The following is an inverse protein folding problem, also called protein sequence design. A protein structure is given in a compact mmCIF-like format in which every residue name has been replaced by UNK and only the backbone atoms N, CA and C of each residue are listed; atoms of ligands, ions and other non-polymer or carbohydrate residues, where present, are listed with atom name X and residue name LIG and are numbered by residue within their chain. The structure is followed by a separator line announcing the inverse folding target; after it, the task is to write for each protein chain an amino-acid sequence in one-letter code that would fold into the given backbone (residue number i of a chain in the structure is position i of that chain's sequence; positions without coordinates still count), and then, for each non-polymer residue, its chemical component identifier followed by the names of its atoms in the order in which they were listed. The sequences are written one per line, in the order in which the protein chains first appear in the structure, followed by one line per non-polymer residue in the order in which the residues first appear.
data_IF_929343660298
#
_entry.id   IF_929343660298
#
_cell.length_a   1.000
_cell.length_b   1.000
_cell.length_c   1.000
_cell.angle_alpha   90.00
_cell.angle_beta   90.00
_cell.angle_gamma   90.00
#
_symmetry.space_group_name_H-M   'P 1'
#
loop_
_entity.id
_entity.type
_entity.pdbx_description
1 polymer ?
#
# COMPACT_ATOMS: atom_id res chain seq x y z
N UNK A 1 9.73 -11.71 -1.54
CA UNK A 1 10.77 -12.30 -0.65
C UNK A 1 10.31 -12.24 0.79
N UNK A 2 10.40 -12.75 1.74
CA UNK A 2 10.08 -12.75 2.96
C UNK A 2 11.05 -11.36 3.75
N UNK A 3 10.57 -10.22 3.99
CA UNK A 3 10.75 -9.27 5.15
C UNK A 3 10.77 -9.35 6.44
N UNK A 4 12.02 -8.40 7.48
CA UNK A 4 12.01 -8.75 8.62
C UNK A 4 10.81 -8.25 9.25
N UNK A 5 10.61 -8.73 10.32
CA UNK A 5 9.85 -7.80 11.33
C UNK A 5 10.72 -7.52 12.71
N UNK A 6 11.21 -5.72 13.00
CA UNK A 6 12.01 -5.64 13.93
C UNK A 6 11.00 -4.57 14.92
N UNK A 7 11.58 -4.36 15.78
CA UNK A 7 11.17 -3.75 17.15
C UNK A 7 11.78 -2.55 16.66
N UNK A 8 10.43 -1.34 16.80
CA UNK A 8 10.81 -0.03 17.27
C UNK A 8 11.37 0.07 18.82
N UNK A 9 12.11 0.27 18.94
CA UNK A 9 12.25 0.56 20.56
C UNK A 9 12.49 2.15 21.17
N UNK A 10 11.27 2.22 21.73
CA UNK A 10 10.87 3.63 22.08
C UNK A 10 10.57 3.59 23.89
N UNK A 11 11.50 4.59 24.44
CA UNK A 11 11.09 4.42 25.98
C UNK A 11 9.30 4.89 26.18
N UNK A 12 8.98 5.45 25.93
CA UNK A 12 7.49 6.06 26.28
C UNK A 12 6.55 5.73 24.84
N UNK A 13 6.74 4.46 24.30
CA UNK A 13 6.21 4.57 23.55
C UNK A 13 4.43 3.37 24.48
N UNK A 14 3.06 3.88 23.48
CA UNK A 14 2.11 3.33 24.38
C UNK A 14 1.81 1.97 24.10
N UNK A 15 2.64 0.96 23.28
CA UNK A 15 2.51 -0.01 23.19
C UNK A 15 4.14 -0.60 22.59
N UNK A 16 4.44 -2.37 22.71
CA UNK A 16 4.93 -2.78 22.22
C UNK A 16 5.56 -2.19 20.45
N UNK A 17 6.03 -1.66 19.97
CA UNK A 17 5.65 -1.54 18.07
C UNK A 17 6.67 -2.25 17.39
N UNK A 18 6.09 -3.22 16.77
CA UNK A 18 6.83 -3.83 15.77
C UNK A 18 6.61 -3.45 14.77
N UNK A 19 7.66 -3.29 13.67
CA UNK A 19 7.85 -2.91 12.11
C UNK A 19 8.03 -4.07 10.88
N UNK A 20 6.78 -4.48 10.03
CA UNK A 20 7.41 -5.07 8.84
C UNK A 20 7.70 -3.93 8.00
N UNK A 21 8.81 -4.48 7.51
CA UNK A 21 9.56 -3.76 6.45
C UNK A 21 9.36 -3.76 4.80
N UNK A 22 8.28 -3.68 4.96
CA UNK A 22 7.72 -3.88 3.04
C UNK A 22 8.51 -3.10 2.40
N UNK A 23 8.89 -2.00 2.78
CA UNK A 23 10.02 -1.08 2.27
C UNK A 23 11.24 -1.56 1.34
N UNK A 24 11.80 -3.26 2.48
CA UNK A 24 12.91 -3.70 1.74
C UNK A 24 13.05 -4.34 0.53
N UNK A 25 11.54 -4.56 0.01
CA UNK A 25 11.51 -5.48 -0.97
C UNK A 25 11.72 -4.68 -2.42
N UNK A 26 12.23 -5.55 -3.49
CA UNK A 26 13.12 -4.93 -4.32
C UNK A 26 12.57 -4.18 -5.28
N UNK A 27 11.33 -3.70 -5.47
CA UNK A 27 11.08 -1.96 -5.57
C UNK A 27 10.37 -1.17 -4.49
N UNK A 28 10.99 -1.32 -3.45
CA UNK A 28 10.77 -0.73 -2.39
C UNK A 28 9.22 -0.77 -1.99
N UNK A 29 8.82 -1.80 -2.26
CA UNK A 29 7.40 -1.41 -1.45
C UNK A 29 6.70 -3.22 -1.53
N UNK A 30 5.69 -3.08 -1.15
CA UNK A 30 4.84 -4.57 -0.85
C UNK A 30 4.11 -4.78 -1.72
N UNK A 31 4.36 -4.24 -3.25
CA UNK A 31 3.65 -4.14 -4.14
C UNK A 31 4.15 -5.52 -5.36
N UNK A 32 5.38 -5.73 -5.26
CA UNK A 32 5.99 -6.73 -5.91
C UNK A 32 5.68 -7.94 -5.67
N UNK A 33 4.59 -8.31 -4.37
CA UNK A 33 4.10 -9.67 -3.30
C UNK A 33 2.26 -10.15 -4.64
N UNK A 34 1.35 -8.53 -4.48
CA UNK A 34 0.91 -9.39 -5.30
C UNK A 34 1.18 -9.07 -6.87
N UNK A 35 1.56 -8.12 -7.69
CA UNK A 35 2.18 -8.48 -8.63
C UNK A 35 2.63 -9.52 -8.98
N UNK A 36 3.61 -9.76 -8.43
CA UNK A 36 4.30 -11.26 -8.81
C UNK A 36 3.46 -12.32 -8.37
N UNK A 37 2.76 -12.62 -7.47
CA UNK A 37 1.65 -13.59 -7.15
C UNK A 37 0.63 -13.40 -8.43
N UNK A 38 0.17 -12.67 -9.17
CA UNK A 38 -1.05 -12.37 -9.78
C UNK A 38 0.02 -12.67 -11.32
N UNK A 39 0.67 -12.75 -11.62
CA UNK A 39 1.91 -13.14 -12.98
C UNK A 39 2.82 -14.57 -12.67
N UNK A 40 2.73 -15.01 -11.82
CA UNK A 40 2.96 -16.01 -11.23
C UNK A 40 1.83 -17.48 -11.40
N UNK A 41 0.90 -16.90 -11.04
CA UNK A 41 -0.28 -17.85 -10.82
C UNK A 41 -1.30 -17.51 -12.37
N UNK A 42 -0.38 -16.93 -13.41
CA UNK A 42 -1.22 -16.45 -14.53
C UNK A 42 -0.58 -17.84 -15.75
N UNK A 43 -1.62 -18.25 -16.66
CA UNK A 43 -1.18 -19.54 -17.48
C UNK A 43 -0.04 -18.43 -18.83
N UNK A 44 0.96 -19.36 -18.82
CA UNK A 44 1.68 -18.46 -19.68
C UNK A 44 1.66 -18.00 -20.98
N UNK A 45 1.16 -18.98 -21.83
CA UNK A 45 0.42 -18.00 -22.84
C UNK A 45 0.19 -16.68 -22.62
N UNK A 46 -0.90 -15.96 -21.58
CA UNK A 46 -1.42 -14.84 -21.27
C UNK A 46 -0.53 -13.88 -21.26
N UNK A 47 0.85 -14.25 -20.73
CA UNK A 47 2.36 -14.07 -20.84
C UNK A 47 3.17 -13.27 -21.88
N UNK A 48 2.67 -13.68 -22.87
CA UNK A 48 3.92 -14.09 -24.34
C UNK A 48 3.26 -11.92 -24.58
N UNK A 49 2.06 -11.57 -24.34
CA UNK A 49 2.22 -10.08 -24.92
C UNK A 49 2.77 -9.03 -23.90
N UNK A 50 3.08 -9.61 -23.25
CA UNK A 50 3.79 -8.67 -22.01
C UNK A 50 2.88 -8.17 -20.81
N UNK A 51 2.92 -7.28 -20.16
CA UNK A 51 2.32 -7.06 -18.70
C UNK A 51 1.68 -5.44 -18.86
N UNK A 52 0.22 -5.66 -18.16
CA UNK A 52 -0.07 -4.14 -18.39
C UNK A 52 -0.81 -3.83 -17.14
N UNK A 53 -0.67 -3.03 -16.67
CA UNK A 53 -1.26 -1.93 -15.58
C UNK A 53 -1.39 -0.74 -15.87
N UNK A 54 -3.05 -0.17 -14.57
CA UNK A 54 -2.92 0.93 -14.66
C UNK A 54 -2.62 1.88 -13.51
N UNK A 55 -1.16 2.06 -12.96
CA UNK A 55 -0.68 2.41 -11.75
C UNK A 55 0.69 3.27 -12.53
N UNK A 56 0.87 4.78 -11.28
CA UNK A 56 2.21 5.77 -11.67
C UNK A 56 3.10 5.01 -10.70
N UNK A 57 2.65 4.17 -9.49
CA UNK A 57 3.50 4.25 -8.15
C UNK A 57 4.08 2.70 -8.37
N UNK A 58 4.15 2.56 -6.96
CA UNK A 58 4.45 1.33 -6.11
C UNK A 58 4.02 -0.36 -7.24
N UNK A 59 2.49 0.14 -7.64
CA UNK A 59 2.05 -1.17 -8.52
C UNK A 59 2.99 -0.98 -9.44
N UNK A 60 2.90 -0.18 -10.54
CA UNK A 60 3.50 -0.04 -11.77
C UNK A 60 5.15 -0.79 -11.76
N UNK A 61 6.01 0.18 -10.82
CA UNK A 61 7.02 -0.95 -10.67
C UNK A 61 7.12 -2.47 -10.32
N UNK A 62 6.19 -2.83 -9.44
CA UNK A 62 6.50 -4.21 -8.91
C UNK A 62 5.92 -4.86 -10.68
N UNK A 63 5.08 -4.63 -11.75
CA UNK A 63 4.79 -5.22 -12.86
C UNK A 63 5.87 -4.85 -13.67
N UNK A 64 6.30 -3.81 -13.83
CA UNK A 64 7.51 -3.93 -14.53
C UNK A 64 8.81 -5.02 -14.04
N UNK A 65 8.90 -4.32 -12.50
CA UNK A 65 9.91 -5.54 -12.22
C UNK A 65 9.82 -7.37 -12.32
N UNK A 66 8.34 -7.81 -12.32
CA UNK A 66 7.96 -8.53 -12.92
C UNK A 66 8.33 -9.24 -14.43
N UNK A 67 8.44 -8.20 -14.68
CA UNK A 67 8.31 -7.88 -16.54
C UNK A 67 9.60 -8.43 -16.99
N UNK A 68 10.33 -7.51 -16.16
CA UNK A 68 12.22 -7.36 -16.34
C UNK A 68 12.32 -8.95 -16.49
N UNK A 69 11.99 -9.73 -15.00
CA UNK A 69 12.42 -11.11 -14.62
C UNK A 69 12.12 -12.26 -15.47
N UNK A 70 10.67 -11.54 -16.23
CA UNK A 70 10.18 -13.04 -17.07
C UNK A 70 10.51 -12.36 -18.56
N UNK A 71 11.35 -11.71 -18.84
CA UNK A 71 11.59 -11.16 -20.19
C UNK A 71 10.96 -10.97 -21.16
N UNK A 72 9.76 -10.60 -20.74
CA UNK A 72 8.57 -9.88 -21.27
C UNK A 72 8.21 -8.53 -21.46
N UNK A 73 7.86 -7.61 -22.32
CA UNK A 73 7.23 -6.15 -21.98
C UNK A 73 6.37 -5.62 -20.95
N UNK A 74 6.76 -4.49 -20.45
CA UNK A 74 6.05 -3.77 -19.39
C UNK A 74 5.24 -2.90 -19.96
N UNK A 75 4.06 -2.69 -19.91
CA UNK A 75 2.86 -1.06 -20.21
C UNK A 75 2.78 -0.81 -19.20
N UNK A 76 2.32 0.40 -19.22
CA UNK A 76 1.99 0.86 -17.84
C UNK A 76 1.28 2.34 -18.10
N UNK A 77 -0.18 1.99 -18.36
CA UNK A 77 -1.01 3.08 -18.37
C UNK A 77 -1.27 4.30 -17.72
N UNK A 78 -0.97 5.27 -17.80
CA UNK A 78 -0.94 6.46 -16.59
C UNK A 78 -1.34 7.82 -17.12
N UNK A 79 -1.98 8.63 -16.24
CA UNK A 79 -2.48 9.75 -16.48
C UNK A 79 -1.53 10.61 -17.22
N UNK A 80 -1.83 11.92 -17.62
CA UNK A 80 -0.78 13.10 -18.53
C UNK A 80 -0.25 13.72 -17.48
N UNK A 81 -0.74 14.25 -15.97
CA UNK A 81 -0.02 14.62 -15.09
C UNK A 81 0.50 13.56 -13.82
N UNK A 82 0.95 12.98 -14.69
CA UNK A 82 1.44 11.58 -13.54
C UNK A 82 2.88 12.92 -13.21
N UNK A 83 3.50 12.31 -11.70
CA UNK A 83 4.72 12.65 -11.40
C UNK A 83 5.96 12.21 -12.56
N UNK A 84 6.74 12.74 -13.10
CA UNK A 84 8.04 12.79 -13.80
C UNK A 84 8.86 11.46 -13.10
N UNK A 85 9.18 11.40 -12.11
CA UNK A 85 9.57 10.62 -10.91
C UNK A 85 9.04 9.48 -10.97
N UNK A 86 7.64 9.37 -10.74
CA UNK A 86 7.26 7.88 -10.69
C UNK A 86 7.18 7.29 -12.34
N UNK A 87 7.06 8.18 -13.14
CA UNK A 87 6.84 7.40 -14.56
C UNK A 87 8.87 7.14 -14.76
N UNK A 88 9.81 7.80 -14.47
CA UNK A 88 10.76 7.38 -14.73
C UNK A 88 11.62 6.12 -13.87
N UNK A 89 10.75 5.86 -12.51
CA UNK A 89 10.99 4.59 -12.41
C UNK A 89 10.90 3.50 -13.12
N UNK A 90 9.37 3.49 -13.35
CA UNK A 90 9.05 2.36 -14.23
C UNK A 90 10.10 2.12 -15.95
N UNK A 91 10.31 3.17 -16.39
CA UNK A 91 11.28 3.15 -17.63
C UNK A 91 12.72 2.86 -17.10
N UNK A 92 13.48 3.22 -15.74
CA UNK A 92 14.32 2.08 -15.08
C UNK A 92 14.41 1.21 -15.30
N UNK A 93 13.01 0.76 -14.69
CA UNK A 93 12.78 -0.75 -15.05
C UNK A 93 12.56 -1.76 -16.51
N UNK A 94 12.22 -0.94 -17.18
CA UNK A 94 12.09 -1.29 -18.67
C UNK A 94 10.69 -1.10 -18.66
N UNK A 95 10.15 -0.48 -18.02
CA UNK A 95 8.93 -0.03 -18.39
C UNK A 95 8.74 0.64 -19.77
N UNK A 96 7.59 0.71 -20.48
CA UNK A 96 6.72 1.60 -21.33
C UNK A 96 5.47 2.37 -20.87
N UNK A 97 5.35 3.58 -20.23
CA UNK A 97 4.70 4.56 -20.53
C UNK A 97 3.35 4.84 -21.70
N UNK A 98 2.36 4.80 -21.46
CA UNK A 98 0.99 4.94 -22.54
C UNK A 98 0.30 6.04 -21.09
N UNK A 99 0.95 6.99 -21.98
CA UNK A 99 -0.20 8.52 -21.47
C UNK A 99 -1.59 8.60 -22.10
N UNK A 100 -2.38 8.68 -21.30
CA UNK A 100 -3.81 8.78 -21.60
C UNK A 100 -4.16 9.91 -20.37
N UNK A 101 -5.66 10.84 -21.19
CA UNK A 101 -6.63 11.25 -20.00
C UNK A 101 -6.66 10.55 -18.34
N UNK A 102 -7.59 11.46 -17.67
CA UNK A 102 -7.98 10.83 -16.17
C UNK A 102 -8.62 9.93 -16.61
N UNK A 103 -9.97 10.19 -17.72
CA UNK A 103 -11.29 9.09 -17.63
C UNK A 103 -10.67 8.14 -18.66
N UNK A 104 -10.14 8.25 -19.41
CA UNK A 104 -9.57 7.06 -20.24
C UNK A 104 -8.76 6.36 -19.23
N UNK A 105 -7.89 6.89 -18.01
CA UNK A 105 -6.87 6.09 -17.30
C UNK A 105 -7.95 5.40 -16.37
N UNK A 106 -9.17 6.27 -15.69
CA UNK A 106 -9.82 5.28 -15.09
C UNK A 106 -10.85 4.11 -15.96
N UNK A 107 -11.09 4.60 -17.03
CA UNK A 107 -12.18 3.40 -17.90
C UNK A 107 -11.11 2.37 -18.25
N UNK A 108 -9.82 2.37 -18.50
CA UNK A 108 -9.17 1.31 -18.62
C UNK A 108 -8.66 0.46 -17.53
N UNK A 109 -8.67 1.19 -16.18
CA UNK A 109 -8.74 0.33 -15.07
C UNK A 109 -10.26 -0.23 -14.29
N UNK A 110 -10.86 -0.14 -15.16
CA UNK A 110 -12.27 -0.64 -14.70
C UNK A 110 -12.50 -1.67 -15.84
N UNK A 111 -12.16 -1.40 -16.87
CA UNK A 111 -12.36 -2.42 -18.16
C UNK A 111 -11.53 -3.59 -17.87
N UNK A 112 -10.23 -3.53 -17.36
CA UNK A 112 -9.06 -4.34 -16.81
C UNK A 112 -8.39 -4.32 -18.62
N UNK A 113 -8.05 -3.11 -19.00
CA UNK A 113 -7.21 -2.93 -20.27
C UNK A 113 -7.09 -1.62 -20.60
N UNK A 114 -6.52 -0.98 -21.82
CA UNK A 114 -6.80 -0.55 -22.78
C UNK A 114 -7.28 -0.29 -24.36
N UNK A 115 -7.62 -0.28 -25.20
CA UNK A 115 -7.70 -0.86 -26.55
C UNK A 115 -6.38 -0.06 -27.27
N UNK A 116 -5.65 -1.22 -27.97
CA UNK A 116 -4.55 -1.63 -28.54
C UNK A 116 -3.38 -1.15 -27.92
N UNK A 117 -3.42 -1.47 -26.18
CA UNK A 117 -2.69 -2.24 -25.75
C UNK A 117 -2.74 -3.65 -25.17
N UNK A 118 -2.07 -4.49 -25.86
CA UNK A 118 -2.17 -6.28 -25.40
C UNK A 118 -1.15 -6.34 -24.55
N UNK A 119 -1.52 -7.51 -23.52
CA UNK A 119 -0.59 -8.02 -22.75
C UNK A 119 -1.74 -8.27 -21.38
N UNK A 120 -0.97 -9.07 -20.20
CA UNK A 120 -1.30 -9.91 -19.05
C UNK A 120 -2.24 -8.65 -18.04
N UNK A 121 -3.09 -8.20 -17.76
CA UNK A 121 -3.30 -7.13 -17.38
C UNK A 121 -3.35 -7.24 -15.94
N UNK A 122 -2.70 -6.44 -14.75
CA UNK A 122 -2.48 -6.49 -13.38
C UNK A 122 -3.49 -6.22 -12.85
N UNK A 123 -4.38 -5.95 -12.42
CA UNK A 123 -5.10 -5.01 -11.54
C UNK A 123 -4.52 -4.46 -10.59
N UNK A 124 -4.37 -3.15 -10.11
CA UNK A 124 -3.64 -2.74 -9.29
C UNK A 124 -3.81 -3.26 -7.40
N UNK A 125 -5.84 -3.50 -7.31
CA UNK A 125 -6.31 -3.62 -6.18
C UNK A 125 -7.07 -4.61 -6.57
N UNK A 126 -7.99 -5.02 -7.35
CA UNK A 126 -9.50 -5.95 -7.35
C UNK A 126 -8.98 -7.39 -7.50
N UNK A 127 -7.90 -7.77 -7.89
CA UNK A 127 -7.38 -9.11 -8.46
C UNK A 127 -7.25 -9.75 -7.17
N UNK A 128 -7.57 -11.00 -7.11
CA UNK A 128 -7.57 -11.95 -6.14
C UNK A 128 -5.94 -12.46 -5.99
N UNK A 129 -5.60 -12.66 -7.17
CA UNK A 129 -4.23 -12.80 -7.01
C UNK A 129 -3.28 -11.83 -6.33
N UNK A 130 -3.13 -10.58 -6.56
CA UNK A 130 -3.02 -9.60 -6.05
C UNK A 130 -2.93 -9.58 -4.38
N UNK A 131 -4.40 -9.55 -4.19
CA UNK A 131 -4.77 -9.92 -2.66
C UNK A 131 -4.18 -10.68 -1.69
N UNK A 132 -4.22 -12.24 -2.94
CA UNK A 132 -3.58 -13.33 -2.05
C UNK A 132 -1.86 -13.10 -2.27
N UNK A 133 -1.13 -12.66 -2.86
CA UNK A 133 0.16 -12.24 -2.90
C UNK A 133 0.36 -11.29 -1.98
N UNK A 134 -0.41 -10.16 -1.35
CA UNK A 134 -0.18 -9.45 -0.24
C UNK A 134 -0.48 -9.99 1.14
N UNK A 135 -1.44 -11.30 1.27
CA UNK A 135 -2.01 -11.91 2.16
C UNK A 135 -0.31 -12.55 2.78
N UNK A 136 0.56 -12.83 1.92
CA UNK A 136 1.76 -13.58 2.17
C UNK A 136 2.52 -12.96 3.31
N UNK A 137 2.43 -11.33 3.74
CA UNK A 137 2.36 -10.71 4.77
C UNK A 137 1.94 -11.52 5.97
N UNK A 138 0.46 -11.48 5.80
CA UNK A 138 0.10 -12.02 6.89
C UNK A 138 0.62 -13.19 7.36
N UNK A 139 0.78 -14.00 6.83
CA UNK A 139 1.08 -15.44 6.59
C UNK A 139 2.91 -15.22 7.51
N UNK A 140 3.55 -14.61 7.03
CA UNK A 140 5.34 -14.29 7.55
C UNK A 140 5.28 -14.19 9.02
N UNK A 141 3.91 -12.79 8.84
CA UNK A 141 3.30 -11.89 10.53
C UNK A 141 3.31 -13.29 11.29
N UNK A 142 2.01 -14.30 11.16
CA UNK A 142 1.75 -15.12 12.33
C UNK A 142 2.88 -15.93 12.03
N UNK A 143 3.67 -16.41 11.64
CA UNK A 143 4.80 -17.28 11.79
C UNK A 143 5.98 -16.77 12.72
N UNK A 144 6.40 -15.61 12.68
CA UNK A 144 7.09 -14.48 12.98
C UNK A 144 7.42 -14.09 14.54
N UNK A 145 5.66 -13.88 15.30
CA UNK A 145 5.61 -13.02 15.91
C UNK A 145 4.51 -13.44 16.41
N UNK A 146 4.24 -13.22 17.93
CA UNK A 146 3.14 -13.05 18.35
C UNK A 146 2.42 -11.81 18.78
N UNK A 147 0.93 -11.17 18.43
CA UNK A 147 0.79 -9.75 18.10
C UNK A 147 -0.50 -10.04 18.87
N UNK A 148 -1.11 -8.70 19.17
CA UNK A 148 -2.36 -8.19 19.65
C UNK A 148 -3.21 -7.52 18.80
N UNK A 149 -2.46 -6.85 17.98
CA UNK A 149 -2.96 -5.77 16.41
C UNK A 149 -1.84 -5.68 15.19
N UNK A 150 -2.61 -5.61 14.16
CA UNK A 150 -2.18 -5.67 12.96
C UNK A 150 -2.53 -3.95 12.55
N UNK A 151 -2.09 -2.85 12.62
CA UNK A 151 -1.97 -1.60 11.53
C UNK A 151 -1.79 -1.14 9.98
N UNK A 152 -2.82 -1.55 9.34
CA UNK A 152 -2.20 -1.37 8.23
C UNK A 152 -2.93 0.21 7.13
N UNK A 153 -2.16 0.30 6.15
CA UNK A 153 -2.42 1.23 5.54
C UNK A 153 -3.34 1.18 4.21
N UNK A 154 -4.31 1.98 4.23
CA UNK A 154 -5.38 1.90 3.24
C UNK A 154 -5.38 2.69 2.28
N UNK A 155 -5.06 2.00 0.63
CA UNK A 155 -5.50 3.36 -0.54
C UNK A 155 -6.79 2.40 -1.06
N UNK A 156 -6.72 1.63 -1.84
CA UNK A 156 -7.55 0.87 -2.41
C UNK A 156 -7.87 -0.40 -1.66
N UNK A 157 -7.76 -1.08 -0.95
CA UNK A 157 -8.23 -2.18 0.11
C UNK A 157 -7.01 -3.49 -0.17
N UNK A 158 -6.81 -3.62 -1.19
CA UNK A 158 -5.63 -4.69 -1.56
C UNK A 158 -5.10 -5.21 -0.42
N UNK A 159 -4.00 -4.11 -0.08
CA UNK A 159 -3.09 -4.97 1.46
C UNK A 159 -3.83 -5.44 2.48
N UNK A 160 -4.78 -4.55 2.84
CA UNK A 160 -5.60 -4.74 3.82
C UNK A 160 -6.48 -5.91 3.69
N UNK A 161 -7.25 -6.60 2.81
CA UNK A 161 -7.99 -7.49 2.53
C UNK A 161 -6.70 -8.56 2.48
N UNK A 162 -5.86 -8.83 1.51
CA UNK A 162 -5.25 -9.89 1.78
C UNK A 162 -3.98 -10.05 2.81
N UNK A 163 -3.52 -9.02 3.71
CA UNK A 163 -2.89 -9.33 4.87
C UNK A 163 -4.24 -9.89 6.16
N UNK A 164 -5.51 -9.14 5.97
CA UNK A 164 -6.47 -9.12 6.98
C UNK A 164 -6.98 -10.86 7.10
N UNK A 165 -6.97 -11.14 5.48
CA UNK A 165 -7.72 -12.53 5.43
C UNK A 165 -6.60 -13.85 6.37
N UNK A 166 -5.47 -13.65 5.68
CA UNK A 166 -4.16 -14.68 6.53
C UNK A 166 -4.60 -14.48 8.04
N UNK A 167 -4.84 -13.10 8.60
CA UNK A 167 -4.59 -12.98 9.80
C UNK A 167 -5.39 -13.43 10.50
N UNK A 168 -6.60 -12.82 9.97
CA UNK A 168 -8.33 -13.17 10.99
C UNK A 168 -8.36 -15.08 10.56
N UNK A 169 -7.83 -15.98 9.79
CA UNK A 169 -8.21 -17.19 9.70
C UNK A 169 -7.12 -17.70 10.40
N UNK A 170 -5.99 -17.43 10.66
CA UNK A 170 -4.99 -18.18 11.72
C UNK A 170 -5.08 -17.70 12.52
N UNK A 171 -5.20 -16.00 13.23
CA UNK A 171 -5.51 -15.66 14.69
C UNK A 171 -6.55 -15.04 14.14
N UNK A 172 -7.90 -15.48 14.52
CA UNK A 172 -9.42 -14.54 14.87
C UNK A 172 -9.05 -13.30 16.09
N UNK A 173 -8.69 -13.82 16.90
CA UNK A 173 -8.33 -12.95 18.08
C UNK A 173 -7.68 -11.37 18.00
N UNK A 174 -6.81 -11.62 16.81
CA UNK A 174 -5.90 -10.54 16.27
C UNK A 174 -6.75 -9.25 15.81
N UNK A 175 -6.44 -7.97 16.76
CA UNK A 175 -6.97 -6.77 15.84
C UNK A 175 -6.38 -6.39 14.28
N UNK A 176 -7.18 -6.30 13.63
CA UNK A 176 -7.46 -5.28 12.47
C UNK A 176 -7.29 -3.60 12.40
N UNK A 177 -6.54 -3.28 12.69
CA UNK A 177 -6.44 -1.82 12.61
C UNK A 177 -6.32 -1.15 10.96
N UNK A 178 -7.14 -0.03 10.45
CA UNK A 178 -7.06 0.63 9.55
C UNK A 178 -6.80 1.79 9.30
N UNK A 179 -5.73 2.75 8.78
CA UNK A 179 -5.26 3.86 8.92
C UNK A 179 -5.18 4.97 7.66
N UNK A 180 -5.33 6.06 7.53
CA UNK A 180 -5.73 6.78 6.10
C UNK A 180 -5.02 8.18 6.62
N UNK A 181 -4.64 9.03 5.47
CA UNK A 181 -4.97 10.02 6.13
C UNK A 181 -6.10 11.36 6.12
N UNK A 182 -5.61 12.13 7.00
CA UNK A 182 -7.31 12.83 6.98
C UNK A 182 -7.43 13.66 6.22
N UNK A 183 -6.68 13.67 4.79
CA UNK A 183 -7.14 14.30 3.61
C UNK A 183 -7.71 13.31 2.57
N UNK A 184 -8.55 12.26 3.12
CA UNK A 184 -9.47 11.45 2.21
C UNK A 184 -9.34 9.89 3.19
N UNK A 185 -10.31 9.85 4.06
CA UNK A 185 -10.25 8.45 5.14
C UNK A 185 -11.87 8.16 4.97
N UNK A 186 -11.93 7.43 3.74
CA UNK A 186 -13.29 7.03 3.76
C UNK A 186 -13.61 5.83 4.57
N UNK A 187 -12.76 4.87 4.85
CA UNK A 187 -13.07 3.87 6.30
C UNK A 187 -12.92 4.21 7.28
N UNK A 188 -12.25 5.48 7.95
CA UNK A 188 -12.49 5.75 9.01
C UNK A 188 -14.39 6.12 9.32
N UNK A 189 -14.55 6.96 8.31
CA UNK A 189 -15.84 7.63 7.87
C UNK A 189 -16.78 6.33 7.77
N UNK A 190 -16.82 5.19 7.31
CA UNK A 190 -17.89 3.63 7.10
C UNK A 190 -17.72 3.05 8.49
N UNK A 191 -16.56 3.32 9.07
CA UNK A 191 -16.83 2.42 10.13
C UNK A 191 -17.28 3.12 11.60
N UNK A 192 -17.35 4.67 11.82
CA UNK A 192 -17.79 5.65 12.11
C UNK A 192 -19.67 5.79 12.25
N UNK A 193 -19.67 5.62 10.47
CA UNK A 193 -21.06 5.66 10.07
C UNK A 193 -21.80 3.59 10.12
N UNK A 194 -21.42 3.22 11.11
CA UNK A 194 -21.65 1.81 11.49
C UNK A 194 -21.65 0.69 10.16
N UNK A 195 -20.40 0.93 9.52
CA UNK A 195 -19.82 0.13 8.40
C UNK A 195 -20.46 0.55 6.68
N UNK A 196 -20.97 1.53 6.73
CA UNK A 196 -21.72 2.24 5.62
C UNK A 196 -21.28 2.97 5.04
N UNK A 197 -20.53 2.64 3.83
CA UNK A 197 -19.91 4.17 3.08
C UNK A 197 -20.41 5.34 2.99
N UNK A 198 -19.31 6.22 3.55
CA UNK A 198 -19.93 7.66 2.97
C UNK A 198 -18.59 8.19 2.06
N UNK A 199 -19.26 9.65 0.83
CA UNK A 199 -18.46 9.95 0.34
C UNK A 199 -17.37 10.84 1.23
N UNK A 200 -16.05 11.08 0.78
CA UNK A 200 -15.54 11.91 1.75
C UNK A 200 -14.93 13.01 0.93
N UNK A 201 -14.16 14.43 1.34
CA UNK A 201 -13.37 15.13 0.74
C UNK A 201 -11.82 14.26 0.46
N UNK A 202 -11.19 14.80 -0.75
CA UNK A 202 -10.12 14.33 -0.38
C UNK A 202 -9.57 15.51 -1.30
N UNK A 203 -8.21 15.61 -0.58
CA UNK A 203 -7.12 16.55 -1.45
C UNK A 203 -5.98 15.62 -1.38
N UNK A 204 -4.94 15.87 -2.72
CA UNK A 204 -3.56 15.07 -2.63
C UNK A 204 -3.03 16.04 -1.77
N UNK A 205 -1.89 14.84 -1.32
CA UNK A 205 -0.76 15.27 -0.51
C UNK A 205 0.40 14.42 -0.48
N UNK A 206 1.60 14.49 0.29
CA UNK A 206 2.51 14.12 0.34
C UNK A 206 2.55 12.14 0.61
N UNK A 207 1.08 11.81 1.11
CA UNK A 207 1.08 10.74 1.17
C UNK A 207 0.16 10.11 0.00
N UNK A 208 0.40 9.87 -0.95
CA UNK A 208 0.20 9.72 -2.63
C UNK A 208 -0.05 8.02 -2.16
N UNK A 209 0.10 7.22 -1.56
CA UNK A 209 0.03 5.61 -1.42
C UNK A 209 -1.13 5.00 -0.62
N UNK A 210 -2.04 5.94 -0.37
CA UNK A 210 -3.06 5.73 0.98
C UNK A 210 -4.07 7.41 0.82
N UNK A 211 -5.19 6.98 1.18
CA UNK A 211 -6.47 7.52 1.04
C UNK A 211 -7.14 7.80 -0.44
N UNK A 212 -8.25 8.23 -0.13
CA UNK A 212 -9.28 8.69 -1.64
C UNK A 212 -10.23 9.35 -0.85
N UNK A 213 -11.46 9.46 -1.68
CA UNK A 213 -12.81 9.81 -1.99
C UNK A 213 -13.89 9.15 -1.17
N UNK A 214 -13.52 7.97 -1.68
CA UNK A 214 -14.92 7.24 -1.52
C UNK A 214 -13.48 5.60 -1.58
N UNK A 215 -14.78 4.65 -0.97
CA UNK A 215 -14.41 3.23 -1.13
C UNK A 215 -14.77 2.57 -2.66
N UNK A 216 -14.18 1.83 -2.88
CA UNK A 216 -14.72 0.98 -3.79
C UNK A 216 -15.89 -0.35 -3.20
N UNK A 217 -16.77 -0.05 -3.80
CA UNK A 217 -17.42 -0.90 -3.22
C UNK A 217 -17.55 -2.69 -2.92
N UNK A 218 -17.00 -3.40 -3.46
CA UNK A 218 -16.16 -4.85 -3.87
C UNK A 218 -15.33 -4.81 -2.71
N UNK A 219 -14.36 -3.51 -3.22
CA UNK A 219 -12.95 -4.40 -2.13
C UNK A 219 -13.68 -3.79 -0.66
N UNK A 220 -14.74 -2.61 -0.09
CA UNK A 220 -14.92 -2.94 0.67
C UNK A 220 -16.36 -3.59 1.50
N UNK A 221 -16.82 -4.35 0.74
CA UNK A 221 -17.83 -5.45 1.12
C UNK A 221 -16.53 -6.52 1.86
N UNK A 222 -15.45 -7.02 1.10
CA UNK A 222 -14.65 -7.87 1.70
C UNK A 222 -13.81 -7.87 2.50
N UNK A 223 -13.70 -6.32 2.30
CA UNK A 223 -12.82 -5.68 3.63
C UNK A 223 -13.82 -5.70 5.20
N UNK A 224 -14.63 -4.92 5.23
CA UNK A 224 -15.40 -4.74 5.73
C UNK A 224 -15.50 -6.12 7.13
N UNK A 225 -16.04 -7.09 7.08
CA UNK A 225 -15.61 -8.37 8.52
C UNK A 225 -14.69 -8.35 8.50
N UNK A 226 -13.21 -7.72 7.92
CA UNK A 226 -11.67 -8.40 8.74
C UNK A 226 -11.62 -7.29 9.48
N UNK A 227 -11.73 -5.96 8.98
CA UNK A 227 -11.48 -4.41 9.98
C UNK A 227 -12.57 -4.94 11.42
N UNK A 228 -11.17 -4.47 12.05
CA UNK A 228 -12.02 -4.16 13.74
C UNK A 228 -12.04 -3.00 14.02
N UNK A 229 -11.58 -1.47 13.21
CA UNK A 229 -11.43 0.12 13.60
C UNK A 229 -10.55 0.37 12.84
N UNK A 230 -10.67 1.58 12.21
CA UNK A 230 -9.76 2.54 11.67
C UNK A 230 -9.81 3.94 11.85
N UNK A 231 -8.78 4.31 11.71
CA UNK A 231 -8.44 5.89 12.23
C UNK A 231 -7.92 6.85 11.47
N UNK A 232 -8.12 8.11 10.94
CA UNK A 232 -7.74 9.16 9.80
C UNK A 232 -6.24 9.43 10.85
N UNK A 233 -5.27 9.61 10.36
CA UNK A 233 -4.32 10.25 10.72
C UNK A 233 -3.78 11.63 10.05
N UNK A 234 -3.66 12.50 11.11
CA UNK A 234 -2.93 13.72 10.48
C UNK A 234 -1.50 13.60 9.87
N UNK A 235 -1.67 14.78 8.52
CA UNK A 235 -0.38 14.75 7.77
C UNK A 235 0.93 15.64 8.89
N UNK A 236 0.77 15.80 9.80
CA UNK A 236 1.70 16.15 11.07
C UNK A 236 2.54 15.07 11.13
N UNK A 237 1.30 13.98 12.22
CA UNK A 237 1.46 13.00 12.78
C UNK A 237 2.04 11.97 11.46
N UNK A 238 1.68 12.05 10.63
CA UNK A 238 2.14 10.80 9.48
C UNK A 238 3.85 11.36 9.20
N UNK A 239 4.15 12.48 8.82
CA UNK A 239 5.70 13.44 8.43
C UNK A 239 6.37 12.87 9.78
N UNK A 240 6.29 13.11 11.20
CA UNK A 240 6.77 12.58 12.59
C UNK A 240 6.80 10.97 12.51
N UNK A 241 6.19 10.20 12.19
CA UNK A 241 6.14 9.29 12.57
C UNK A 241 7.31 8.51 11.31
N UNK A 242 7.31 9.31 10.01
CA UNK A 242 8.50 8.81 8.96
C UNK A 242 9.91 9.39 9.63
N UNK A 243 9.59 10.59 10.15
CA UNK A 243 10.96 10.78 10.55
C UNK A 243 11.00 10.01 12.00
N UNK A 244 10.41 9.50 12.86
CA UNK A 244 10.60 8.77 13.61
C UNK A 244 11.78 7.36 12.98
N UNK A 245 10.70 7.13 11.89
CA UNK A 245 11.12 5.58 11.52
C UNK A 245 13.40 6.02 10.77
N UNK A 246 13.06 6.86 10.47
CA UNK A 246 14.60 7.57 9.85
C UNK A 246 15.47 7.39 11.00
N UNK A 247 15.15 8.52 12.07
CA UNK A 247 15.98 8.45 12.88
C UNK A 247 15.86 7.70 14.20
N UNK A 248 15.65 6.67 14.57
CA UNK A 248 14.96 5.79 15.34
C UNK A 248 15.24 4.47 14.84
N UNK A 249 14.74 4.33 13.57
CA UNK A 249 14.97 3.26 13.25
C UNK A 249 15.97 2.56 12.14
N UNK A 250 16.60 3.18 11.15
CA UNK A 250 16.87 3.62 10.20
C UNK A 250 16.72 3.30 9.00
N UNK A 251 15.57 3.22 8.65
CA UNK A 251 14.23 2.84 8.00
C UNK A 251 13.95 4.28 6.87
N UNK A 252 13.87 4.32 5.87
CA UNK A 252 13.91 4.80 5.15
C UNK A 252 11.96 4.56 4.69
N UNK A 253 10.86 5.51 4.50
CA UNK A 253 9.58 5.35 4.33
C UNK A 253 8.95 6.38 3.75
N UNK A 254 7.79 5.76 3.00
CA UNK A 254 7.09 6.72 2.12
C UNK A 254 5.85 7.41 3.58
N UNK A 255 5.19 8.16 3.28
CA UNK A 255 3.73 8.96 3.67
C UNK A 255 3.31 7.77 4.33
N UNK A 256 2.58 6.65 3.52
CA UNK A 256 1.78 5.98 3.52
C UNK A 256 2.36 5.17 4.78
N UNK A 257 3.41 4.61 4.48
CA UNK A 257 4.01 3.74 5.67
C UNK A 257 3.90 4.72 7.08
N UNK A 258 4.18 5.94 7.16
CA UNK A 258 4.05 6.38 8.19
C UNK A 258 2.89 6.84 8.78
N UNK A 259 1.59 6.30 8.40
CA UNK A 259 0.45 6.26 8.84
C UNK A 259 0.26 5.05 9.95
N UNK A 260 0.65 4.33 9.96
CA UNK A 260 0.82 2.73 10.39
C UNK A 260 1.87 2.93 11.89
N UNK A 261 2.66 4.07 11.62
CA UNK A 261 3.52 4.28 12.74
C UNK A 261 2.67 5.07 13.77
N UNK A 262 2.18 6.10 12.56
CA UNK A 262 1.96 7.39 13.38
C UNK A 262 0.34 6.83 14.81
N UNK A 263 -0.31 6.16 14.05
CA UNK A 263 -1.27 5.22 14.75
C UNK A 263 -0.82 4.91 16.34
N UNK A 264 -0.19 3.97 16.13
CA UNK A 264 0.91 3.31 16.98
C UNK A 264 1.33 4.35 18.45
N UNK A 265 2.16 5.57 17.57
CA UNK A 265 2.20 6.39 18.48
C UNK A 265 1.69 6.98 19.61
N UNK A 266 0.59 7.37 18.80
CA UNK A 266 -0.45 8.04 19.51
C UNK A 266 -1.50 6.81 20.23
N UNK A 267 -1.28 5.95 20.30
CA UNK A 267 -2.06 5.10 21.08
C UNK A 267 -3.15 4.76 20.18
N UNK A 268 -3.78 4.65 19.42
CA UNK A 268 -5.35 4.23 18.72
C UNK A 268 -4.85 2.94 18.08
N UNK A 269 -3.58 2.36 17.97
CA UNK A 269 -3.71 1.08 17.65
C UNK A 269 -3.91 0.02 19.13
N UNK A 270 -4.30 0.90 19.93
CA UNK A 270 -3.79 -0.27 21.46
C UNK A 270 -2.94 -0.51 21.94
N UNK A 271 -3.51 -1.01 23.40
CA UNK A 271 -2.16 -1.67 24.32
C UNK A 271 -1.25 -3.03 23.25
N UNK A 272 -0.03 -3.21 24.06
CA UNK A 272 0.22 -4.31 23.69
C UNK A 272 1.10 -4.63 22.68
N UNK A 273 1.02 -5.88 21.87
CA UNK A 273 1.97 -5.90 20.96
C UNK A 273 1.82 -5.45 19.31
N UNK A 274 1.98 -4.39 19.08
CA UNK A 274 0.89 -3.55 18.10
C UNK A 274 2.23 -3.74 16.67
N UNK A 275 1.72 -4.89 15.60
CA UNK A 275 2.70 -4.71 14.31
C UNK A 275 2.18 -3.36 13.17
N UNK A 276 3.21 -2.63 12.93
CA UNK A 276 3.06 -1.95 11.69
C UNK A 276 3.13 -2.30 10.52
N UNK A 277 2.54 -1.48 8.99
CA UNK A 277 2.90 -2.45 8.10
C UNK A 277 3.85 -1.16 7.26
N UNK A 278 5.33 -1.06 7.58
CA UNK A 278 5.93 -0.10 6.54
C UNK A 278 5.96 -0.71 5.25
N UNK A 279 4.48 0.01 4.59
CA UNK A 279 4.63 -0.48 3.39
C UNK A 279 5.25 -0.21 2.36
N UNK A 280 5.81 0.74 2.18
CA UNK A 280 7.05 1.39 0.87
C UNK A 280 7.64 2.31 1.28
N UNK A 281 8.94 2.58 0.80
CA UNK A 281 9.29 3.81 1.09
C UNK A 281 9.71 4.50 -0.32
N UNK A 282 9.43 4.36 -1.24
CA UNK A 282 9.54 5.18 -2.43
C UNK A 282 9.00 6.68 -2.35
N UNK A 283 9.61 7.39 -1.46
CA UNK A 283 9.60 8.95 -1.13
C UNK A 283 10.58 9.91 -1.63
N UNK A 284 9.78 10.72 -2.18
CA UNK A 284 10.91 11.59 -2.95
C UNK A 284 12.20 12.10 -2.20
N UNK A 285 13.29 12.26 -2.19
CA UNK A 285 14.06 12.82 -1.73
C UNK A 285 13.65 14.15 -0.93
N UNK A 286 13.42 15.08 -2.03
CA UNK A 286 13.23 16.26 -1.23
C UNK A 286 11.74 16.45 -0.18
N UNK A 287 11.02 15.68 -0.41
CA UNK A 287 10.20 15.34 0.76
C UNK A 287 10.84 15.11 2.07
N UNK A 288 11.48 13.90 1.89
CA UNK A 288 11.87 13.07 2.87
C UNK A 288 13.49 14.31 3.94
N UNK A 289 13.95 14.99 2.79
CA UNK A 289 14.61 16.38 3.28
C UNK A 289 13.62 17.33 4.27
N UNK A 290 12.62 17.06 3.82
CA UNK A 290 11.38 18.41 4.47
C UNK A 290 11.09 17.54 5.66
N UNK A 291 11.13 16.27 5.81
CA UNK A 291 10.21 15.83 7.03
C UNK A 291 11.53 15.84 7.83
N UNK A 292 13.19 15.29 7.52
CA UNK A 292 14.01 15.25 8.35
C UNK A 292 14.39 16.59 9.43
N UNK A 293 13.58 17.72 8.40
CA UNK A 293 13.79 19.10 9.19
C UNK A 293 12.81 19.87 9.75
N UNK A 294 11.92 18.74 10.31
CA UNK A 294 11.13 18.59 11.22
C UNK A 294 9.57 19.40 10.04
N UNK A 295 9.87 20.12 9.00
CA UNK A 295 8.22 20.23 7.91
C UNK A 295 7.43 19.16 7.29
N UNK A 296 6.22 19.49 7.77
CA UNK A 296 5.36 18.74 6.28
C UNK A 296 5.41 18.87 5.11
N UNK A 297 5.93 17.92 4.21
CA UNK A 297 5.78 18.07 2.71
C UNK A 297 4.23 18.51 2.14
N UNK A 298 4.55 19.41 1.02
CA UNK A 298 2.91 19.30 0.07
C UNK A 298 2.70 18.35 -0.22
#
# INVERSE_FOLDING_TARGET
MRTPVVRLHLDDAPAEIWLKLENLQPVGSFKIRGAGNAVLAAPHEALAAGLVTTSTGNMAQGVAWMARELGVPATVIAPHNSSPGKLAAVERLGGRVVSVTWDEWWAAMEAGGLDGVDGFFVHPVRDERVMAGNGTIGLELVDDLEFDTVVIPWGGGGLTTGIASAVKTLRPQTRVVVVEPETGAPVAAAVANNGVPVPVEYTPSFIDGAGSGGLLPDMWERAAPLVDDACAISLAEAASAVRVLAERGRIVAEGAAGLAVAAALAGRAGAGRVVCIVCGGNIDPARLAAILDGRVPD
#
